data_IF_088052543069
#
_entry.id   IF_088052543069
#
_cell.length_a   1.000
_cell.length_b   1.000
_cell.length_c   1.000
_cell.angle_alpha   90.00
_cell.angle_beta   90.00
_cell.angle_gamma   90.00
#
_symmetry.space_group_name_H-M   'P 1'
#
loop_
_entity.id
_entity.type
_entity.pdbx_description
1 polymer ?
#
# COMPACT_ATOMS: atom_id res chain seq x y z
N UNK A 1 -3.77 -11.22 9.07
CA UNK A 1 -2.67 -10.84 7.77
C UNK A 1 -2.88 -9.63 6.95
N UNK A 2 -2.04 -8.58 6.91
CA UNK A 2 -2.67 -7.67 5.65
C UNK A 2 -1.70 -8.42 4.70
N UNK A 3 -2.32 -8.05 3.38
CA UNK A 3 -1.85 -8.64 2.55
C UNK A 3 -1.50 -7.42 1.31
N UNK A 4 -0.24 -6.97 0.39
CA UNK A 4 -0.27 -5.93 -0.10
C UNK A 4 0.43 -6.71 -1.27
N UNK A 5 -0.61 -6.25 -2.34
CA UNK A 5 0.24 -6.76 -3.76
C UNK A 5 0.34 -5.36 -4.77
N UNK A 6 2.01 -5.26 -5.45
CA UNK A 6 2.09 -4.49 -6.04
C UNK A 6 2.37 -4.55 -7.36
N UNK A 7 1.82 -3.66 -7.97
CA UNK A 7 1.76 -4.40 -9.58
C UNK A 7 2.68 -3.27 -10.49
N UNK A 8 3.56 -4.24 -11.17
CA UNK A 8 5.03 -3.58 -11.72
C UNK A 8 4.75 -3.20 -13.09
N UNK A 9 4.98 -2.44 -13.50
CA UNK A 9 4.63 -3.07 -15.19
C UNK A 9 5.57 -3.29 -16.02
N UNK A 10 5.58 -3.20 -17.27
CA UNK A 10 6.81 -3.42 -18.23
C UNK A 10 8.10 -2.72 -17.38
N UNK A 11 8.24 -1.67 -17.29
CA UNK A 11 9.41 -0.91 -16.94
C UNK A 11 10.18 -1.28 -15.34
N UNK A 12 9.31 -2.19 -15.17
CA UNK A 12 9.87 -2.25 -13.81
C UNK A 12 9.46 -1.03 -12.51
N UNK A 13 8.64 -0.15 -13.22
CA UNK A 13 7.88 0.70 -12.26
C UNK A 13 6.70 0.56 -11.44
N UNK A 14 6.51 1.08 -10.26
CA UNK A 14 5.17 0.63 -9.27
C UNK A 14 3.98 1.02 -10.07
N UNK A 15 3.04 0.83 -10.26
CA UNK A 15 1.89 1.07 -11.41
C UNK A 15 0.61 1.19 -10.64
N UNK A 16 0.49 0.20 -9.56
CA UNK A 16 -0.58 0.04 -8.26
C UNK A 16 -0.21 -0.54 -7.64
N UNK A 17 -0.93 -0.39 -6.48
CA UNK A 17 -1.13 -1.43 -5.04
C UNK A 17 -2.45 -1.70 -4.46
N UNK A 18 -2.25 -2.83 -3.85
CA UNK A 18 -3.43 -3.39 -3.53
C UNK A 18 -3.22 -3.63 -2.06
N UNK A 19 -4.00 -3.01 -0.54
CA UNK A 19 -3.76 -3.85 0.04
C UNK A 19 -5.12 -4.66 1.24
N UNK A 20 -4.85 -5.30 1.49
CA UNK A 20 -6.19 -6.05 2.04
C UNK A 20 -5.79 -6.99 3.62
N UNK A 21 -7.24 -6.81 4.10
CA UNK A 21 -6.66 -7.89 5.64
C UNK A 21 -6.44 -7.06 6.45
N UNK A 22 -7.43 -6.01 6.66
CA UNK A 22 -7.50 -4.73 7.89
C UNK A 22 -7.34 -5.05 9.21
N UNK A 23 -5.84 -4.90 9.88
CA UNK A 23 -6.33 -5.67 11.27
C UNK A 23 -7.64 -4.92 12.53
N UNK A 24 -8.77 -4.22 11.80
CA UNK A 24 -9.77 -4.23 12.54
C UNK A 24 -10.65 -5.15 13.31
N UNK A 25 -10.60 -6.18 12.39
CA UNK A 25 -10.98 -7.67 12.37
C UNK A 25 -11.19 -8.35 13.76
N UNK A 26 -11.49 -8.41 14.56
CA UNK A 26 -11.83 -8.96 15.68
C UNK A 26 -11.45 -10.14 15.91
N UNK A 27 -11.09 -10.79 14.54
CA UNK A 27 -11.32 -12.47 14.63
C UNK A 27 -10.39 -13.40 15.22
N UNK A 28 -9.50 -12.31 14.05
CA UNK A 28 -7.46 -13.18 14.13
C UNK A 28 -6.99 -11.56 14.83
N UNK A 29 -7.18 -11.22 15.64
CA UNK A 29 -6.15 -10.63 16.94
C UNK A 29 -5.54 -10.90 16.95
N UNK A 30 -4.25 -10.82 17.28
CA UNK A 30 -2.65 -10.91 17.38
C UNK A 30 -2.34 -9.53 17.96
N UNK A 31 -1.43 -10.02 18.95
CA UNK A 31 -0.25 -8.99 19.39
C UNK A 31 0.20 -8.48 18.51
N UNK A 32 0.19 -7.31 18.48
CA UNK A 32 0.67 -6.10 17.69
C UNK A 32 0.45 -6.20 16.24
N UNK A 33 -0.88 -6.63 15.83
CA UNK A 33 -1.33 -6.58 14.25
C UNK A 33 -1.88 -5.56 14.22
N UNK A 34 -2.65 -4.13 15.15
CA UNK A 34 -3.44 -3.56 15.10
C UNK A 34 -2.24 -2.44 14.71
N UNK A 35 -1.25 -2.61 15.49
CA UNK A 35 0.29 -1.57 15.16
C UNK A 35 0.53 -1.54 13.72
N UNK A 36 0.75 -2.94 13.16
CA UNK A 36 1.47 -3.30 12.02
C UNK A 36 0.34 -2.51 10.75
N UNK A 37 -1.28 -2.85 11.08
CA UNK A 37 -2.08 -2.13 10.23
C UNK A 37 -2.26 -1.07 10.47
N UNK A 38 -2.43 -0.09 11.17
CA UNK A 38 -2.21 1.98 11.76
C UNK A 38 -1.03 2.02 10.55
N UNK A 39 0.46 1.50 10.76
CA UNK A 39 1.35 1.81 10.49
C UNK A 39 1.49 1.37 9.02
N UNK A 40 0.77 0.20 8.24
CA UNK A 40 1.14 0.18 6.79
C UNK A 40 0.33 1.02 6.38
N UNK A 41 -1.59 1.29 6.85
CA UNK A 41 -2.27 1.94 6.45
C UNK A 41 -2.46 3.62 6.32
N UNK A 42 -1.28 4.30 7.45
CA UNK A 42 -0.74 5.25 7.33
C UNK A 42 0.46 5.53 6.51
N UNK A 43 0.99 5.19 6.11
CA UNK A 43 1.41 5.12 4.64
C UNK A 43 0.90 4.93 3.23
N UNK A 44 0.05 4.06 3.17
CA UNK A 44 -0.51 4.40 1.85
C UNK A 44 -1.07 5.44 1.77
N UNK A 45 -2.03 6.04 2.87
CA UNK A 45 -3.06 6.94 3.03
C UNK A 45 -2.11 8.12 2.43
N UNK A 46 -1.11 8.23 3.27
CA UNK A 46 0.13 9.70 3.42
C UNK A 46 0.15 9.45 1.89
N UNK A 47 0.74 8.48 1.37
CA UNK A 47 1.26 8.47 -0.66
C UNK A 47 0.26 8.52 -0.99
N UNK A 48 -0.74 8.21 -1.25
CA UNK A 48 -2.41 8.78 -2.07
C UNK A 48 -2.33 10.17 -2.09
N UNK A 49 -2.92 10.81 -0.66
CA UNK A 49 -2.38 12.19 -0.05
C UNK A 49 -1.78 13.31 -0.67
N UNK A 50 -0.48 12.57 -0.64
CA UNK A 50 0.68 13.32 -1.19
C UNK A 50 1.18 13.42 -2.64
N UNK A 51 0.40 12.34 -3.45
CA UNK A 51 0.58 12.63 -4.63
C UNK A 51 -0.67 13.56 -4.96
N UNK A 52 -2.00 13.47 -4.59
CA UNK A 52 -2.86 14.37 -4.68
C UNK A 52 -2.81 15.53 -4.30
N UNK A 53 -1.87 16.37 -3.54
CA UNK A 53 -1.37 17.19 -2.42
C UNK A 53 0.03 17.81 -3.55
N UNK A 54 0.46 17.23 -4.35
CA UNK A 54 1.89 17.65 -4.48
C UNK A 54 2.37 17.57 -6.07
N UNK A 55 1.14 16.80 -6.64
CA UNK A 55 1.63 16.35 -7.93
C UNK A 55 -0.01 16.62 -8.77
N UNK A 56 0.24 16.96 -10.51
CA UNK A 56 -0.64 16.72 -10.98
C UNK A 56 -1.08 15.58 -11.23
N UNK A 57 -0.80 14.46 -11.22
CA UNK A 57 -1.00 12.99 -11.58
C UNK A 57 -2.24 12.24 -11.18
N UNK A 58 -2.96 11.72 -12.42
CA UNK A 58 -4.43 11.54 -12.03
C UNK A 58 -4.05 9.82 -11.45
N UNK A 59 -5.52 9.30 -10.51
CA UNK A 59 -5.14 8.30 -9.80
C UNK A 59 -6.63 8.09 -9.42
N UNK A 60 -6.83 6.63 -9.86
CA UNK A 60 -8.04 6.33 -8.73
C UNK A 60 -7.62 5.88 -7.09
N UNK A 61 -8.03 6.01 -6.30
CA UNK A 61 -8.05 5.06 -5.34
C UNK A 61 -9.71 4.76 -4.81
N UNK A 62 -9.63 3.79 -3.40
CA UNK A 62 -10.60 3.50 -2.97
C UNK A 62 -10.33 2.67 -1.97
N UNK A 63 -11.19 2.67 -0.72
CA UNK A 63 -10.99 2.52 0.66
C UNK A 63 -12.36 1.14 0.53
N UNK A 64 -12.46 0.07 0.85
CA UNK A 64 -13.55 -0.61 1.49
C UNK A 64 -13.38 -1.55 3.17
N UNK A 65 -14.04 -0.11 3.48
CA UNK A 65 -13.64 -0.20 4.80
C UNK A 65 -14.23 -1.74 5.68
N UNK A 66 -15.41 -2.15 5.35
CA UNK A 66 -15.93 -3.55 5.47
C UNK A 66 -14.82 -4.71 5.35
N UNK A 67 -14.01 -4.68 4.06
CA UNK A 67 -12.70 -5.79 4.01
C UNK A 67 -11.74 -5.58 4.19
N UNK A 68 -11.65 -4.21 4.62
CA UNK A 68 -10.34 -3.53 5.04
C UNK A 68 -9.21 -3.25 4.12
N UNK A 69 -10.22 -3.27 3.00
CA UNK A 69 -9.24 -3.19 1.60
C UNK A 69 -8.88 -1.46 0.91
N UNK A 70 -7.84 -1.56 0.61
CA UNK A 70 -7.06 -0.30 -0.06
C UNK A 70 -6.53 -0.64 -1.24
N UNK A 71 -7.33 0.62 -2.66
CA UNK A 71 -6.76 0.01 -3.60
C UNK A 71 -6.02 1.72 -4.48
N UNK A 72 -5.26 1.69 -4.97
CA UNK A 72 -4.34 2.71 -5.27
C UNK A 72 -3.92 2.81 -7.15
N UNK A 73 -4.55 3.00 -7.91
CA UNK A 73 -3.90 3.13 -9.64
C UNK A 73 -3.54 4.52 -10.00
N UNK A 74 -2.81 4.32 -10.90
CA UNK A 74 -2.30 5.78 -11.69
C UNK A 74 -3.61 5.45 -12.68
N UNK A 75 -3.50 6.50 -13.33
CA UNK A 75 -5.05 6.19 -14.66
C UNK A 75 -4.07 6.96 -15.94
N UNK A 76 -2.83 7.92 -15.41
CA UNK A 76 -2.62 7.96 -16.48
C UNK A 76 -1.12 8.19 -16.27
N UNK A 77 -0.34 9.27 -17.01
CA UNK A 77 1.43 9.29 -16.90
C UNK A 77 2.38 9.55 -15.30
N UNK A 78 2.74 8.67 -14.96
CA UNK A 78 3.54 9.07 -13.72
C UNK A 78 4.24 10.16 -13.77
N UNK A 79 4.76 10.75 -13.09
CA UNK A 79 5.42 11.98 -12.89
C UNK A 79 6.81 11.32 -12.11
N UNK A 80 8.01 11.97 -11.89
CA UNK A 80 9.49 11.42 -11.53
C UNK A 80 8.97 11.90 -10.17
N UNK A 81 8.23 12.56 -9.06
CA UNK A 81 7.71 12.97 -7.94
C UNK A 81 6.80 11.81 -7.38
N UNK A 82 5.93 11.59 -8.35
CA UNK A 82 4.95 10.47 -8.03
C UNK A 82 5.60 8.85 -7.92
N UNK A 83 6.53 8.65 -8.52
CA UNK A 83 7.63 7.68 -8.91
C UNK A 83 8.45 7.75 -7.62
N UNK A 84 8.89 8.55 -7.09
CA UNK A 84 9.64 8.53 -5.65
C UNK A 84 8.68 8.21 -4.45
N UNK A 85 7.57 9.09 -4.53
CA UNK A 85 6.39 9.08 -3.64
C UNK A 85 5.96 7.14 -3.45
N UNK A 86 5.80 6.64 -4.44
CA UNK A 86 5.57 5.26 -4.58
C UNK A 86 6.48 4.14 -4.33
N UNK A 87 7.76 4.71 -4.73
CA UNK A 87 8.82 3.85 -4.21
C UNK A 87 9.24 4.03 -2.55
N UNK A 88 9.04 5.20 -1.94
CA UNK A 88 9.29 5.58 -0.98
C UNK A 88 8.14 4.61 0.28
N UNK A 89 6.94 4.50 -0.32
CA UNK A 89 5.74 3.76 0.14
C UNK A 89 6.66 2.20 0.28
N UNK A 90 6.75 1.88 -0.62
CA UNK A 90 7.14 0.21 -1.08
C UNK A 90 8.27 -0.12 -0.12
N UNK A 91 9.23 0.93 0.23
CA UNK A 91 10.49 0.71 0.86
C UNK A 91 9.57 0.73 2.65
N UNK A 92 8.99 1.70 2.57
CA UNK A 92 8.49 1.70 4.06
C UNK A 92 7.70 0.41 4.18
N UNK A 93 6.48 -0.02 3.52
CA UNK A 93 5.95 -1.29 3.39
C UNK A 93 7.12 -2.55 3.62
N UNK A 94 7.93 -2.45 3.20
CA UNK A 94 8.80 -3.80 2.84
C UNK A 94 9.97 -3.96 4.38
N UNK A 95 10.54 -2.18 4.99
CA UNK A 95 10.53 -2.62 5.83
C UNK A 95 9.75 -2.66 7.09
N UNK A 96 8.88 -2.37 7.12
CA UNK A 96 7.59 -3.28 7.95
C UNK A 96 7.46 -4.97 8.26
N UNK A 97 7.84 -5.25 7.38
CA UNK A 97 7.59 -6.45 6.38
C UNK A 97 8.23 -7.30 7.01
N UNK A 98 10.34 -7.05 7.12
CA UNK A 98 11.10 -7.03 7.55
C UNK A 98 11.27 -7.21 8.70
N UNK A 99 10.11 -6.05 9.71
CA UNK A 99 10.74 -6.26 11.00
C UNK A 99 9.25 -6.87 11.72
N UNK A 100 8.36 -7.24 11.31
CA UNK A 100 7.47 -7.84 11.66
C UNK A 100 7.17 -9.21 10.87
N UNK A 101 6.88 -9.09 9.63
CA UNK A 101 6.76 -10.37 9.07
C UNK A 101 5.66 -10.93 9.04
N UNK A 102 5.30 -12.34 8.89
CA UNK A 102 4.39 -13.16 9.05
C UNK A 102 4.31 -13.46 10.26
N UNK A 103 3.22 -13.05 10.90
CA UNK A 103 1.64 -13.37 10.64
C UNK A 103 1.35 -12.23 10.39
N UNK A 104 1.66 -11.20 10.05
CA UNK A 104 1.28 -9.93 10.31
C UNK A 104 1.22 -9.10 8.79
N UNK A 105 2.35 -9.52 7.97
CA UNK A 105 1.97 -8.34 7.12
C UNK A 105 2.76 -9.33 5.86
N UNK A 106 2.25 -9.42 4.35
CA UNK A 106 3.10 -10.07 3.47
C UNK A 106 2.91 -9.29 2.12
N UNK A 107 3.68 -8.75 1.77
CA UNK A 107 3.96 -8.12 0.31
C UNK A 107 4.25 -9.09 -0.66
N UNK A 108 3.63 -9.08 -2.06
CA UNK A 108 3.99 -9.76 -2.96
C UNK A 108 4.18 -8.41 -4.40
N UNK A 109 4.35 -9.09 -5.38
CA UNK A 109 4.89 -7.79 -6.33
C UNK A 109 4.45 -8.89 -7.85
N UNK A 110 3.63 -8.34 -8.87
CA UNK A 110 2.78 -8.91 -9.65
C UNK A 110 3.55 -7.81 -11.25
N UNK A 111 3.45 -8.68 -11.60
CA UNK A 111 3.75 -8.13 -13.41
C UNK A 111 2.37 -7.63 -13.95
N UNK A 112 2.25 -6.37 -14.85
CA UNK A 112 0.83 -5.82 -15.81
C UNK A 112 1.20 -6.18 -16.67
#
# INVERSE_FOLDING_TARGET
MISVTVFVDSEHQYESIRMLGHAGLADDHQEGQELVCAAASALVLNMANSIEQFTDDLFEADQDEEAGGFNFRFTDHISPESRLLMNSLVFGLQNIEEEYGEPYIKIRFEEV
#
